data_IF_489133541357
#
_entry.id   IF_489133541357
#
_cell.length_a   1.000
_cell.length_b   1.000
_cell.length_c   1.000
_cell.angle_alpha   90.00
_cell.angle_beta   90.00
_cell.angle_gamma   90.00
#
_symmetry.space_group_name_H-M   'P 1'
#
loop_
_entity.id
_entity.type
_entity.pdbx_description
1 polymer ?
#
# COMPACT_ATOMS: atom_id res chain seq x y z
N UNK A 1 9.05 -8.12 -1.95
CA UNK A 1 9.17 -7.10 -2.89
C UNK A 1 7.99 -7.16 -3.78
N UNK A 2 7.52 -5.96 -4.07
CA UNK A 2 6.09 -6.36 -5.04
C UNK A 2 6.22 -6.04 -6.53
N UNK A 3 5.95 -6.94 -6.97
CA UNK A 3 5.98 -6.70 -8.70
C UNK A 3 4.82 -6.47 -9.41
N UNK A 4 4.78 -6.44 -10.96
CA UNK A 4 3.09 -6.69 -11.30
C UNK A 4 2.80 -7.96 -11.22
N UNK A 5 1.06 -8.17 -11.16
CA UNK A 5 0.49 -9.16 -10.70
C UNK A 5 0.39 -9.74 -9.16
N UNK A 6 1.41 -9.11 -8.19
CA UNK A 6 0.96 -9.45 -6.63
C UNK A 6 -0.10 -8.56 -6.25
N UNK A 7 -0.36 -9.32 -5.45
CA UNK A 7 -2.06 -9.41 -4.78
C UNK A 7 -1.90 -8.76 -3.32
N UNK A 8 -2.15 -7.64 -2.87
CA UNK A 8 -1.64 -6.81 -1.57
C UNK A 8 -3.08 -7.03 -0.75
N UNK A 9 -3.06 -7.26 0.48
CA UNK A 9 -3.84 -6.95 1.14
C UNK A 9 -4.39 -5.19 1.55
N UNK A 10 -5.81 -4.28 1.57
CA UNK A 10 -5.35 -3.10 2.01
C UNK A 10 -5.36 -2.91 3.59
N UNK A 11 -4.90 -2.06 3.71
CA UNK A 11 -4.61 -1.83 5.15
C UNK A 11 -5.70 -0.73 5.79
N UNK A 12 -6.68 -0.27 5.16
CA UNK A 12 -7.21 0.53 5.56
C UNK A 12 -8.87 0.19 5.47
N UNK A 13 -9.64 1.14 5.38
CA UNK A 13 -11.36 1.46 5.66
C UNK A 13 -11.66 1.87 4.37
N UNK A 14 -11.27 2.14 3.63
CA UNK A 14 -11.03 2.87 2.21
C UNK A 14 -12.25 1.94 1.75
N UNK A 15 -12.62 1.08 1.95
CA UNK A 15 -14.02 0.10 1.38
C UNK A 15 -12.98 -1.01 0.57
N UNK A 16 -11.81 -0.67 0.02
CA UNK A 16 -11.26 -2.01 -0.94
C UNK A 16 -10.95 -3.16 0.26
N UNK A 17 -10.62 -4.20 -0.28
CA UNK A 17 -9.86 -5.31 0.31
C UNK A 17 -8.81 -5.74 0.06
N UNK A 18 -8.50 -6.33 -1.22
CA UNK A 18 -7.80 -6.82 -2.17
C UNK A 18 -7.48 -6.09 -3.26
N UNK A 19 -6.03 -6.05 -3.43
CA UNK A 19 -5.90 -4.67 -4.93
C UNK A 19 -4.96 -5.64 -5.80
N UNK A 20 -4.52 -5.70 -6.76
CA UNK A 20 -3.49 -6.43 -7.29
C UNK A 20 -2.42 -5.17 -8.24
N UNK A 21 -1.22 -5.28 -7.70
CA UNK A 21 -0.17 -4.40 -8.28
C UNK A 21 -0.42 -4.52 -9.93
N UNK A 22 -0.74 -3.28 -10.92
CA UNK A 22 -0.38 -3.30 -11.93
C UNK A 22 0.60 -2.63 -12.80
N UNK A 23 1.29 -1.80 -12.05
CA UNK A 23 2.39 -0.38 -12.29
C UNK A 23 2.78 -0.10 -11.10
N UNK A 24 4.60 -0.13 -10.62
CA UNK A 24 4.76 0.73 -10.18
C UNK A 24 4.97 1.83 -10.35
N UNK A 25 5.49 3.00 -9.57
CA UNK A 25 5.25 4.18 -9.91
C UNK A 25 6.99 4.88 -9.42
N UNK A 26 7.83 5.44 -9.84
CA UNK A 26 9.16 6.61 -9.85
C UNK A 26 9.83 5.64 -9.33
N UNK A 27 10.21 4.32 -9.72
CA UNK A 27 11.66 4.28 -10.00
C UNK A 27 12.76 3.75 -11.28
N UNK A 28 13.40 4.37 -10.92
CA UNK A 28 14.57 3.97 -12.41
C UNK A 28 14.58 2.43 -12.71
N UNK A 29 13.95 1.54 -11.88
CA UNK A 29 14.34 0.27 -11.53
C UNK A 29 12.98 -0.52 -12.34
N UNK A 30 11.63 0.03 -11.95
CA UNK A 30 10.36 -0.69 -12.69
C UNK A 30 10.05 -1.62 -12.29
N UNK A 31 11.00 -2.57 -11.64
CA UNK A 31 10.63 -4.03 -11.49
C UNK A 31 9.50 -4.36 -10.23
N UNK A 32 10.50 -3.68 -9.37
CA UNK A 32 10.00 -4.39 -8.32
C UNK A 32 10.21 -2.97 -7.17
N UNK A 33 8.67 -2.70 -6.52
CA UNK A 33 8.22 -2.12 -5.13
C UNK A 33 8.45 -2.21 -3.99
N UNK A 34 9.03 -1.43 -3.04
CA UNK A 34 9.14 -1.62 -1.98
C UNK A 34 8.46 -0.88 -0.64
N UNK A 35 8.60 -1.14 0.57
CA UNK A 35 8.35 -0.36 1.60
C UNK A 35 8.14 1.33 1.06
N UNK A 36 7.17 1.77 1.26
CA UNK A 36 6.89 3.52 1.09
C UNK A 36 6.85 3.77 -0.85
N UNK A 37 7.04 3.00 -1.01
CA UNK A 37 6.65 2.77 -3.03
C UNK A 37 4.89 3.47 -3.31
N UNK A 38 5.01 4.13 -4.01
CA UNK A 38 3.39 4.11 -4.72
C UNK A 38 3.30 3.50 -6.12
N UNK A 39 2.29 2.40 -5.86
CA UNK A 39 2.01 1.50 -6.96
C UNK A 39 0.56 2.14 -7.54
N UNK A 40 0.33 1.73 -9.02
CA UNK A 40 -0.78 1.92 -9.20
C UNK A 40 -1.77 0.48 -9.25
N UNK A 41 -2.79 0.48 -9.01
CA UNK A 41 -3.53 -1.13 -8.84
C UNK A 41 -4.83 -1.17 -9.11
N UNK A 42 -5.39 -2.29 -9.35
CA UNK A 42 -6.57 -2.46 -9.78
C UNK A 42 -7.41 -3.17 -8.39
N UNK A 43 -8.30 -2.77 -8.04
CA UNK A 43 -9.43 -3.20 -7.03
C UNK A 43 -9.76 -4.86 -7.46
N UNK A 44 -9.29 -5.69 -6.74
CA UNK A 44 -10.04 -7.07 -6.66
C UNK A 44 -10.93 -7.58 -6.43
N UNK A 45 -10.88 -7.13 -4.82
CA UNK A 45 -11.90 -7.14 -3.31
C UNK A 45 -12.68 -6.34 -3.07
N UNK A 46 -13.86 -5.93 -3.27
CA UNK A 46 -14.09 -4.76 -1.75
C UNK A 46 -15.36 -4.97 -1.40
N UNK A 47 -15.71 -4.22 -0.49
CA UNK A 47 -16.83 -4.37 0.39
C UNK A 47 -18.19 -3.86 -0.07
N UNK A 48 -19.57 -4.58 -0.27
CA UNK A 48 -20.17 -4.83 -0.67
C UNK A 48 -20.83 -3.05 -1.11
N UNK A 49 -20.81 -2.24 -0.35
CA UNK A 49 -21.03 -0.77 0.04
C UNK A 49 -20.50 0.02 -0.40
N UNK A 50 -19.12 -0.51 -1.09
CA UNK A 50 -18.19 0.74 -1.22
C UNK A 50 -17.74 1.24 -2.49
N UNK A 51 -17.46 2.37 -2.80
CA UNK A 51 -17.29 3.36 -4.28
C UNK A 51 -16.78 2.16 -5.38
N UNK A 52 -15.82 0.97 -4.80
CA UNK A 52 -15.14 0.10 -5.48
C UNK A 52 -16.22 -1.04 -5.85
N UNK A 53 -16.87 -1.13 -5.99
CA UNK A 53 -17.79 -2.67 -6.38
C UNK A 53 -17.92 -2.31 -7.64
N UNK A 54 -17.75 -3.82 -8.34
CA UNK A 54 -17.90 -4.01 -9.80
C UNK A 54 -18.53 -3.14 -10.79
N UNK A 55 -19.73 -3.27 -10.56
CA UNK A 55 -20.77 -2.39 -11.27
C UNK A 55 -20.43 -1.04 -11.91
N UNK A 56 -19.30 -0.43 -11.15
CA UNK A 56 -19.38 1.00 -11.31
C UNK A 56 -18.04 1.06 -12.24
N UNK A 57 -17.74 0.52 -12.52
CA UNK A 57 -16.51 0.23 -14.00
C UNK A 57 -15.29 0.03 -13.15
N UNK A 58 -14.53 0.66 -14.06
CA UNK A 58 -12.82 0.10 -13.58
C UNK A 58 -12.33 0.82 -12.21
N UNK A 59 -11.66 -0.05 -11.50
CA UNK A 59 -11.50 0.63 -10.29
C UNK A 59 -9.76 0.24 -9.92
N UNK A 60 -9.29 1.42 -10.75
CA UNK A 60 -7.73 1.88 -10.52
C UNK A 60 -7.40 2.71 -9.69
N UNK A 61 -6.52 2.02 -8.70
CA UNK A 61 -6.35 3.20 -7.53
C UNK A 61 -5.07 3.42 -7.35
N UNK A 62 -4.92 4.08 -6.53
CA UNK A 62 -2.92 4.47 -6.23
C UNK A 62 -3.02 4.03 -5.08
N UNK A 63 -2.03 3.09 -4.31
CA UNK A 63 -1.32 2.68 -3.40
C UNK A 63 -0.06 2.66 -2.60
N UNK A 64 0.20 3.07 -1.36
CA UNK A 64 1.25 2.95 -0.53
C UNK A 64 1.31 1.81 0.02
N UNK A 65 2.66 0.88 -0.58
CA UNK A 65 3.12 -0.51 0.17
C UNK A 65 3.36 0.31 1.94
N UNK A 66 2.64 -0.43 2.23
CA UNK A 66 3.00 -0.26 4.04
C UNK A 66 3.31 -1.69 4.60
N UNK A 67 3.41 -2.98 3.77
CA UNK A 67 4.07 -3.81 4.42
C UNK A 67 4.29 -4.54 3.73
N UNK A 68 5.47 -5.73 3.59
CA UNK A 68 5.94 -6.42 3.09
C UNK A 68 6.35 -8.07 3.55
N UNK A 69 6.21 -8.97 2.76
CA UNK A 69 6.55 -10.07 3.54
C UNK A 69 8.16 -10.48 3.12
N UNK A 70 8.85 -9.69 2.40
CA UNK A 70 9.77 -10.01 2.12
C UNK A 70 11.05 -9.16 2.62
N UNK A 71 12.21 -9.49 3.32
CA UNK A 71 12.80 -8.63 3.91
C UNK A 71 13.07 -7.68 3.39
N UNK A 72 13.25 -6.49 4.27
CA UNK A 72 13.75 -5.14 3.81
C UNK A 72 15.30 -4.44 4.54
N UNK A 73 16.03 -4.71 4.37
CA UNK A 73 17.31 -3.79 5.07
C UNK A 73 17.43 -2.50 4.80
N UNK A 74 17.59 -2.47 6.26
CA UNK A 74 17.20 -1.05 6.70
C UNK A 74 19.19 -0.29 6.84
N UNK A 75 18.98 0.93 6.96
CA UNK A 75 20.66 1.56 6.54
C UNK A 75 21.53 1.26 7.81
N UNK A 76 20.93 1.00 9.01
CA UNK A 76 21.42 0.56 9.98
C UNK A 76 21.90 -1.51 9.98
N UNK A 77 21.55 -1.22 9.12
CA UNK A 77 21.82 -3.38 8.97
C UNK A 77 20.85 -4.07 9.16
N UNK A 78 20.43 -3.75 10.32
CA UNK A 78 18.59 -4.44 10.89
C UNK A 78 17.83 -4.86 9.65
N UNK A 79 17.11 -5.69 9.48
CA UNK A 79 16.39 -5.96 8.47
C UNK A 79 14.76 -5.93 9.31
N UNK A 80 13.44 -5.47 8.32
CA UNK A 80 12.10 -6.22 8.55
C UNK A 80 11.18 -6.54 7.92
N UNK A 81 10.36 -7.74 8.30
CA UNK A 81 9.36 -8.54 7.47
C UNK A 81 8.20 -8.77 8.18
N UNK A 82 7.33 -8.28 7.32
CA UNK A 82 6.01 -8.51 8.04
C UNK A 82 5.68 -9.88 7.59
N UNK A 83 4.03 -10.43 7.95
CA UNK A 83 3.73 -11.46 7.62
C UNK A 83 2.69 -11.63 6.32
N UNK A 84 2.46 -10.46 5.83
CA UNK A 84 1.67 -9.84 5.09
C UNK A 84 2.36 -8.98 4.10
N UNK A 85 1.87 -8.89 2.62
CA UNK A 85 2.02 -7.85 2.03
C UNK A 85 0.71 -6.66 1.78
N UNK A 86 0.98 -5.49 2.09
CA UNK A 86 -0.37 -4.99 2.55
C UNK A 86 0.27 -3.37 2.12
N UNK A 87 -0.93 -2.38 1.77
CA UNK A 87 -0.86 -1.17 0.92
C UNK A 87 -2.78 -0.38 1.59
N UNK A 88 -1.93 0.48 1.27
CA UNK A 88 -2.99 1.78 2.01
C UNK A 88 -3.20 2.88 0.45
N UNK A 89 -4.69 2.91 0.30
CA UNK A 89 -4.88 3.44 -0.98
C UNK A 89 -4.69 5.33 -0.60
N UNK A 90 -4.38 5.56 -1.89
CA UNK A 90 -3.65 7.12 -1.50
C UNK A 90 -4.76 7.65 -3.22
N UNK A 91 -4.71 9.18 -2.64
CA UNK A 91 -5.20 10.24 -3.62
C UNK A 91 -3.91 10.36 -4.76
N UNK A 92 -4.35 11.03 -5.89
CA UNK A 92 -3.24 11.64 -6.67
C UNK A 92 -2.50 12.33 -6.10
N UNK A 93 -2.86 12.89 -5.05
CA UNK A 93 -2.09 14.00 -4.38
C UNK A 93 -0.78 13.47 -3.05
N UNK A 94 -1.30 11.72 -3.20
CA UNK A 94 -0.90 11.11 -1.78
C UNK A 94 -1.42 11.20 -0.41
N UNK A 95 -3.16 11.46 -0.44
CA UNK A 95 -3.43 11.59 0.91
C UNK A 95 -3.71 10.31 1.04
N UNK A 96 -4.08 9.42 1.82
CA UNK A 96 -5.05 8.48 2.42
C UNK A 96 -6.48 8.96 2.22
N UNK A 97 -7.08 7.85 1.34
CA UNK A 97 -8.36 7.85 0.77
C UNK A 97 -9.65 7.61 2.23
N UNK A 98 -8.92 6.29 3.49
CA UNK A 98 -9.72 5.81 4.51
C UNK A 98 -9.14 6.68 5.66
N UNK A 99 -9.84 6.59 6.64
CA UNK A 99 -9.75 7.70 8.00
C UNK A 99 -9.33 6.45 9.16
N UNK A 100 -9.03 5.34 8.62
CA UNK A 100 -8.33 4.62 9.50
C UNK A 100 -7.14 3.80 8.99
N UNK A 101 -5.92 3.40 9.61
CA UNK A 101 -5.11 2.35 8.95
C UNK A 101 -5.01 1.22 9.94
N UNK A 102 -4.98 -0.31 9.54
CA UNK A 102 -4.74 -1.20 10.45
C UNK A 102 -3.96 -2.19 10.46
N UNK A 103 -3.19 -2.24 11.73
CA UNK A 103 -2.34 -3.20 11.48
C UNK A 103 -0.74 -1.97 11.39
N UNK A 104 0.26 -2.83 11.70
CA UNK A 104 1.46 -2.14 11.89
C UNK A 104 1.56 -1.28 9.91
N UNK A 105 2.74 -0.51 10.45
CA UNK A 105 3.29 0.45 9.11
C UNK A 105 5.00 0.24 9.46
N UNK A 106 5.61 0.32 8.11
CA UNK A 106 6.97 0.29 8.02
C UNK A 106 6.93 2.06 8.51
N UNK A 107 8.45 1.98 9.03
CA UNK A 107 8.89 3.44 9.11
C UNK A 107 9.38 4.49 8.09
N UNK A 108 9.90 3.40 7.15
CA UNK A 108 10.26 3.71 5.80
C UNK A 108 9.33 5.00 5.38
N UNK A 109 8.07 4.50 5.58
CA UNK A 109 6.98 5.77 5.14
C UNK A 109 7.70 7.01 5.11
N UNK A 110 8.07 7.37 6.74
CA UNK A 110 8.60 9.01 7.05
C UNK A 110 9.41 9.41 5.79
N UNK A 111 10.33 8.67 5.68
CA UNK A 111 11.35 9.14 4.65
C UNK A 111 10.49 9.66 3.33
N UNK A 112 9.32 8.84 3.00
CA UNK A 112 8.97 9.37 1.70
C UNK A 112 7.85 10.22 1.65
N UNK A 113 7.54 10.38 2.88
CA UNK A 113 6.74 12.40 3.79
C UNK A 113 5.22 11.64 3.49
N UNK A 114 4.99 10.34 3.56
CA UNK A 114 3.89 9.83 4.07
C UNK A 114 3.20 10.17 5.32
N UNK A 115 3.38 11.31 5.96
CA UNK A 115 3.26 11.27 7.37
C UNK A 115 1.81 11.25 7.82
N UNK A 116 0.85 11.83 6.67
CA UNK A 116 -0.43 11.14 7.41
C UNK A 116 -1.00 9.62 7.62
N UNK A 117 -0.12 8.61 6.78
CA UNK A 117 -0.07 7.55 6.86
C UNK A 117 -0.35 6.56 8.45
N UNK A 118 1.37 7.63 8.62
CA UNK A 118 1.80 7.39 9.97
C UNK A 118 0.91 7.90 10.66
N UNK A 119 0.61 8.79 11.27
CA UNK A 119 -0.03 9.26 12.46
C UNK A 119 -1.55 8.58 12.37
N UNK A 120 -2.03 7.64 11.36
CA UNK A 120 -3.26 7.00 11.33
C UNK A 120 -2.43 5.76 11.78
N UNK A 121 -1.61 5.31 11.67
CA UNK A 121 -1.35 3.70 11.80
C UNK A 121 -1.52 3.20 13.44
N UNK A 122 -1.96 2.11 13.75
CA UNK A 122 -1.81 2.09 15.33
C UNK A 122 -0.38 1.89 15.86
N UNK A 123 0.74 1.20 15.45
CA UNK A 123 1.71 1.16 15.47
C UNK A 123 3.00 1.42 13.55
N UNK A 124 4.19 1.82 14.53
CA UNK A 124 5.17 2.05 13.11
C UNK A 124 6.38 1.45 13.71
N UNK A 125 7.14 0.55 12.94
CA UNK A 125 7.90 -0.45 12.96
C UNK A 125 9.24 -0.09 11.63
#
# INVERSE_FOLDING_TARGET
>A
MIQMGTILEVADNSGARRIACIRMRGGAAGRYAKLGDVITASVKEAAPDSPFVEKHGKRVVRAVIVRTRRNHRRRDGSYIRFDDNAAVLVSNEGEPIGTRVFGPVARELREKKFMKIISLAPEVL
#
